data_IF_935863454987
#
_entry.id   IF_935863454987
#
_cell.length_a   1.000
_cell.length_b   1.000
_cell.length_c   1.000
_cell.angle_alpha   90.00
_cell.angle_beta   90.00
_cell.angle_gamma   90.00
#
_symmetry.space_group_name_H-M   'P 1'
#
loop_
_entity.id
_entity.type
_entity.pdbx_description
1 polymer ?
#
# COMPACT_ATOMS: atom_id res chain seq x y z
N UNK A 1 -11.96 -13.53 -1.67
CA UNK A 1 -11.17 -14.49 -1.09
C UNK A 1 -10.52 -13.79 0.48
N UNK A 2 -9.95 -15.07 0.84
CA UNK A 2 -9.56 -15.22 2.55
C UNK A 2 -8.08 -14.17 2.78
N UNK A 3 -7.22 -13.93 2.02
CA UNK A 3 -6.03 -13.59 2.19
C UNK A 3 -5.55 -12.69 1.08
N UNK A 4 -5.50 -11.66 1.62
CA UNK A 4 -4.92 -11.02 0.19
C UNK A 4 -3.56 -9.57 1.23
N UNK A 5 -2.75 -9.23 -0.02
CA UNK A 5 -2.02 -8.06 0.67
C UNK A 5 -2.53 -6.83 -0.78
N UNK A 6 -3.01 -5.85 0.27
CA UNK A 6 -3.52 -4.67 -0.22
C UNK A 6 -2.54 -3.37 -0.35
N UNK A 7 -2.41 -2.66 -1.81
CA UNK A 7 -1.52 -1.95 -2.18
C UNK A 7 -2.46 -0.35 -2.47
N UNK A 8 -1.67 0.61 -2.02
CA UNK A 8 -1.86 1.61 -2.58
C UNK A 8 -0.92 2.73 -3.27
N UNK A 9 -0.82 2.04 -4.18
CA UNK A 9 0.16 3.02 -4.83
C UNK A 9 0.27 4.23 -5.73
N UNK A 10 -1.32 5.04 -4.81
CA UNK A 10 -1.51 6.15 -5.95
C UNK A 10 -1.19 6.88 -5.10
N UNK A 11 -1.15 8.43 -5.58
CA UNK A 11 -0.32 9.87 -4.69
C UNK A 11 -1.31 10.68 -5.54
N UNK A 12 -1.36 12.32 -5.64
CA UNK A 12 -1.94 13.51 -5.83
C UNK A 12 -0.97 14.17 -7.01
N UNK A 13 -1.06 14.16 -8.32
CA UNK A 13 -0.73 14.60 -9.36
C UNK A 13 0.53 15.25 -8.78
N UNK A 14 -0.24 16.22 -7.97
CA UNK A 14 1.10 17.19 -7.94
C UNK A 14 2.40 16.59 -6.55
N UNK A 15 2.07 15.44 -6.25
CA UNK A 15 2.65 14.97 -5.13
C UNK A 15 3.36 14.00 -5.28
N UNK A 16 3.79 13.94 -6.89
CA UNK A 16 4.41 12.92 -7.08
C UNK A 16 5.68 12.48 -6.63
N UNK A 17 6.42 13.14 -5.56
CA UNK A 17 7.54 12.38 -4.63
C UNK A 17 6.92 11.71 -3.48
N UNK A 18 5.85 11.54 -3.67
CA UNK A 18 5.50 10.73 -2.51
C UNK A 18 4.68 9.20 -3.02
N UNK A 19 5.26 9.50 -4.73
CA UNK A 19 4.73 8.30 -5.24
C UNK A 19 6.14 7.19 -5.59
N UNK A 20 5.91 6.16 -5.19
CA UNK A 20 7.38 4.68 -5.34
C UNK A 20 6.77 4.32 -6.42
N UNK A 21 7.85 4.22 -7.20
CA UNK A 21 7.35 3.82 -8.28
C UNK A 21 7.68 2.11 -8.40
N UNK A 22 7.99 1.44 -8.12
CA UNK A 22 8.17 0.48 -7.94
C UNK A 22 7.23 -1.18 -7.73
N UNK A 23 5.71 -0.57 -7.54
CA UNK A 23 5.17 -1.36 -7.19
C UNK A 23 4.59 -2.71 -8.00
N UNK A 24 4.50 -2.33 -9.06
CA UNK A 24 4.57 -3.27 -10.06
C UNK A 24 6.08 -4.95 -9.40
N UNK A 25 6.88 -4.30 -9.21
CA UNK A 25 8.17 -4.72 -9.46
C UNK A 25 7.70 -5.81 -8.11
N UNK A 26 7.59 -5.52 -7.27
CA UNK A 26 7.34 -5.95 -5.83
C UNK A 26 5.83 -6.53 -6.20
N UNK A 27 5.10 -6.51 -6.70
CA UNK A 27 3.66 -7.40 -7.29
C UNK A 27 4.89 -8.91 -7.65
N UNK A 28 5.12 -8.71 -8.65
CA UNK A 28 6.02 -9.71 -9.19
C UNK A 28 6.92 -10.73 -7.94
N UNK A 29 7.53 -10.12 -7.26
CA UNK A 29 8.09 -10.65 -6.04
C UNK A 29 7.44 -11.10 -5.39
N UNK A 30 6.06 -10.89 -5.21
CA UNK A 30 5.38 -11.87 -4.18
C UNK A 30 4.27 -12.78 -4.85
N UNK A 31 4.05 -12.72 -6.56
CA UNK A 31 3.76 -13.42 -6.55
C UNK A 31 4.42 -14.82 -7.05
N UNK A 32 5.91 -14.72 -7.27
CA UNK A 32 6.84 -15.41 -7.44
C UNK A 32 6.94 -16.58 -5.51
N UNK A 33 6.91 -15.32 -5.03
CA UNK A 33 7.25 -15.92 -3.54
C UNK A 33 6.01 -16.90 -3.08
N UNK A 34 4.61 -16.03 -2.90
CA UNK A 34 3.46 -16.90 -2.79
C UNK A 34 2.50 -17.60 -3.60
N UNK A 35 2.53 -16.91 -5.01
CA UNK A 35 1.85 -17.74 -5.79
C UNK A 35 0.47 -17.56 -5.52
N UNK A 36 -0.75 -18.10 -5.33
CA UNK A 36 -2.27 -18.12 -5.35
C UNK A 36 -2.29 -17.91 -3.78
N UNK A 37 -1.38 -18.17 -2.90
CA UNK A 37 -2.01 -17.78 -1.56
C UNK A 37 -2.27 -16.55 -0.48
N UNK A 38 -1.78 -15.79 -1.58
CA UNK A 38 -1.94 -14.54 -1.52
C UNK A 38 -2.81 -13.43 -2.73
N UNK A 39 -4.13 -13.19 -2.58
CA UNK A 39 -4.20 -11.78 -3.90
C UNK A 39 -3.60 -10.65 -3.25
N UNK A 40 -3.53 -10.53 -4.53
CA UNK A 40 -2.94 -8.67 -4.57
C UNK A 40 -3.95 -7.81 -5.15
N UNK A 41 -4.25 -6.68 -4.15
CA UNK A 41 -5.39 -6.10 -4.34
C UNK A 41 -5.23 -4.69 -4.58
N UNK A 42 -5.60 -3.78 -4.88
CA UNK A 42 -5.51 -2.58 -4.87
C UNK A 42 -7.17 -1.64 -4.66
N UNK A 43 -7.64 -0.87 -4.28
CA UNK A 43 -8.50 -0.24 -3.68
C UNK A 43 -8.28 1.54 -4.43
N UNK A 44 -8.16 2.18 -5.89
CA UNK A 44 -8.50 3.41 -6.36
C UNK A 44 -9.27 4.30 -5.46
N UNK A 45 -8.97 5.17 -5.26
CA UNK A 45 -10.23 6.48 -5.17
C UNK A 45 -10.62 6.77 -6.42
N UNK A 46 -11.91 7.72 -6.49
CA UNK A 46 -12.60 8.38 -7.55
C UNK A 46 -11.57 8.68 -8.71
N UNK A 47 -10.37 9.34 -8.42
CA UNK A 47 -9.53 9.95 -9.15
C UNK A 47 -8.52 8.80 -9.79
N UNK A 48 -8.79 7.82 -9.31
CA UNK A 48 -7.47 7.36 -8.96
C UNK A 48 -7.57 5.71 -10.27
N UNK A 49 -9.08 5.79 -10.26
CA UNK A 49 -9.49 4.20 -11.26
C UNK A 49 -8.72 4.13 -12.48
N UNK A 50 -8.29 5.43 -13.41
CA UNK A 50 -7.55 5.05 -14.74
C UNK A 50 -6.12 4.73 -14.32
N UNK A 51 -5.37 4.98 -13.15
CA UNK A 51 -4.05 5.20 -12.83
C UNK A 51 -3.90 3.38 -11.98
N UNK A 52 -4.76 3.38 -12.00
CA UNK A 52 -4.76 1.74 -11.55
C UNK A 52 -4.77 0.45 -12.46
N UNK A 53 -5.27 0.85 -13.60
CA UNK A 53 -4.79 0.64 -14.78
C UNK A 53 -3.27 -0.02 -15.30
N UNK A 54 -2.80 0.34 -14.68
CA UNK A 54 -0.87 0.41 -14.96
C UNK A 54 -0.53 -0.28 -13.63
N UNK A 55 -1.25 -1.06 -12.66
CA UNK A 55 -0.77 -1.41 -11.75
C UNK A 55 -0.96 -2.81 -11.77
N UNK A 56 -0.54 -3.96 -11.60
CA UNK A 56 -0.74 -5.30 -11.83
C UNK A 56 -1.57 -6.44 -10.99
N UNK A 57 -2.03 -5.31 -9.81
CA UNK A 57 -2.96 -5.83 -8.73
C UNK A 57 -4.68 -5.68 -9.49
N UNK A 58 -5.51 -6.21 -8.69
CA UNK A 58 -6.87 -6.75 -8.79
C UNK A 58 -6.92 -5.29 -7.79
N UNK A 59 -7.73 -4.22 -9.20
CA UNK A 59 -8.49 -3.53 -8.31
C UNK A 59 -9.74 -3.24 -7.88
N UNK A 60 -10.34 -3.18 -6.60
CA UNK A 60 -11.48 -3.46 -5.96
C UNK A 60 -12.06 -2.10 -5.82
N UNK A 61 -13.55 -2.23 -6.95
CA UNK A 61 -14.37 -1.22 -7.02
C UNK A 61 -15.76 -1.64 -6.88
N UNK A 62 -16.95 -1.10 -6.50
CA UNK A 62 -18.56 -0.63 -6.15
C UNK A 62 -18.71 -0.95 -7.78
N UNK A 63 -19.34 -1.47 -7.70
CA UNK A 63 -20.24 -1.47 -9.25
C UNK A 63 -19.60 -0.42 -10.29
N UNK A 64 -17.95 -0.14 -10.53
CA UNK A 64 -17.53 0.87 -11.10
C UNK A 64 -16.75 1.46 -10.71
N UNK A 65 -17.34 2.04 -9.46
CA UNK A 65 -17.07 3.32 -8.63
C UNK A 65 -15.70 2.74 -7.45
N UNK A 66 -15.16 3.97 -6.98
CA UNK A 66 -14.46 3.69 -5.93
C UNK A 66 -15.37 3.61 -4.38
N UNK A 67 -14.45 2.23 -3.75
CA UNK A 67 -15.31 2.03 -2.55
C UNK A 67 -15.46 3.68 -1.43
N UNK A 68 -16.75 3.67 -0.99
CA UNK A 68 -16.77 4.31 0.23
C UNK A 68 -15.46 4.27 1.26
N UNK A 69 -15.92 5.16 2.39
CA UNK A 69 -14.91 5.05 3.64
C UNK A 69 -15.41 3.61 4.37
N UNK A 70 -16.66 3.51 4.37
CA UNK A 70 -16.73 2.57 5.00
C UNK A 70 -16.46 1.14 4.74
N UNK A 71 -16.48 0.45 3.14
CA UNK A 71 -15.85 -0.34 2.45
C UNK A 71 -14.49 -0.34 2.63
N UNK A 72 -14.07 0.62 2.44
CA UNK A 72 -12.18 1.30 2.47
C UNK A 72 -11.66 0.72 3.74
N UNK A 73 -12.78 1.21 4.64
CA UNK A 73 -11.87 0.53 6.48
C UNK A 73 -11.86 -0.86 6.53
N UNK A 74 -13.34 -1.45 6.35
CA UNK A 74 -13.41 -2.73 6.17
C UNK A 74 -12.28 -3.40 5.48
N UNK A 75 -12.06 -3.46 4.30
CA UNK A 75 -11.04 -3.72 3.29
C UNK A 75 -9.77 -3.61 4.22
N UNK A 76 -9.28 -2.45 4.48
CA UNK A 76 -8.09 -2.65 5.24
C UNK A 76 -7.94 -3.51 6.49
N UNK A 77 -9.31 -3.48 7.31
CA UNK A 77 -8.82 -3.72 8.44
C UNK A 77 -8.60 -5.44 8.61
N UNK A 78 -9.47 -6.05 7.08
CA UNK A 78 -9.24 -7.43 7.07
C UNK A 78 -8.63 -7.58 6.38
N UNK A 79 -7.44 -6.65 6.08
CA UNK A 79 -5.90 -7.19 4.90
C UNK A 79 -5.16 -7.83 5.57
N UNK A 80 -3.98 -9.00 4.80
CA UNK A 80 -3.15 -9.62 6.01
C UNK A 80 -2.03 -8.55 6.18
N UNK A 81 -1.68 -7.99 4.99
CA UNK A 81 -0.88 -6.28 5.22
C UNK A 81 -1.42 -5.22 3.80
N UNK A 82 -0.66 -4.62 4.45
CA UNK A 82 -0.99 -3.07 3.43
C UNK A 82 0.34 -2.61 3.30
N UNK A 83 0.90 -2.26 2.09
CA UNK A 83 1.78 -1.39 1.56
C UNK A 83 1.18 -0.09 0.97
N UNK A 84 1.39 0.98 1.21
CA UNK A 84 0.99 2.92 0.91
C UNK A 84 1.80 3.28 0.96
N UNK A 85 1.46 4.40 -0.20
CA UNK A 85 2.34 5.47 -0.03
C UNK A 85 1.59 6.55 1.15
N UNK A 86 2.58 7.33 1.72
CA UNK A 86 1.85 8.79 2.31
C UNK A 86 0.80 9.55 2.17
N UNK A 87 -0.24 8.62 2.23
CA UNK A 87 -1.47 9.24 2.09
C UNK A 87 -2.76 8.64 3.28
N UNK A 88 -4.07 9.02 2.47
CA UNK A 88 -5.13 8.78 3.23
C UNK A 88 -5.37 7.60 3.84
N UNK A 89 -4.84 6.18 3.17
CA UNK A 89 -5.57 5.09 3.43
C UNK A 89 -4.48 4.33 4.20
N UNK A 90 -3.06 5.19 3.87
CA UNK A 90 -1.84 5.17 5.42
C UNK A 90 -2.40 5.32 6.50
N UNK A 91 -3.24 6.30 6.84
CA UNK A 91 -4.06 6.62 8.17
C UNK A 91 -4.78 5.91 8.72
N UNK A 92 -5.70 5.52 7.42
CA UNK A 92 -6.96 4.54 7.80
C UNK A 92 -6.11 2.88 8.47
N UNK A 93 -5.28 2.66 7.83
CA UNK A 93 -4.40 1.26 7.85
C UNK A 93 -3.97 1.33 9.67
N UNK A 94 -3.19 2.87 10.10
CA UNK A 94 -2.66 2.95 11.38
C UNK A 94 -3.60 2.70 12.27
N UNK A 95 -5.08 3.49 12.53
CA UNK A 95 -5.76 3.76 13.08
C UNK A 95 -6.78 2.51 13.20
N UNK A 96 -6.71 1.53 12.53
CA UNK A 96 -7.38 0.45 12.43
C UNK A 96 -6.55 -0.85 13.27
N UNK A 97 -5.50 -0.69 12.98
CA UNK A 97 -4.64 -1.68 13.60
C UNK A 97 -3.80 -3.06 12.56
N UNK A 98 -3.85 -2.59 11.34
CA UNK A 98 -3.52 -3.20 10.15
C UNK A 98 -2.18 -3.44 10.25
N UNK A 99 -1.50 -4.92 10.00
CA UNK A 99 -0.25 -5.31 9.99
C UNK A 99 0.09 -4.21 7.98
N UNK A 100 1.29 -3.43 8.51
CA UNK A 100 1.53 -2.98 7.11
C UNK A 100 3.09 -2.21 6.83
N UNK A 101 2.84 -1.48 6.49
CA UNK A 101 4.42 -0.31 6.09
C UNK A 101 3.83 0.92 5.32
N UNK A 102 3.84 1.82 5.35
CA UNK A 102 3.88 3.27 4.67
C UNK A 102 5.63 3.95 4.17
N UNK A 103 5.41 4.50 2.97
CA UNK A 103 6.48 4.67 2.42
C UNK A 103 6.58 6.24 2.64
N UNK A 104 7.68 6.63 3.31
CA UNK A 104 8.06 8.24 3.44
C UNK A 104 9.60 8.68 2.71
N UNK A 105 8.96 9.69 1.40
CA UNK A 105 10.01 10.35 0.80
C UNK A 105 11.08 11.25 1.92
N UNK A 106 11.79 12.21 1.19
CA UNK A 106 11.98 13.39 1.84
C UNK A 106 10.84 14.39 2.19
N UNK A 107 9.46 14.40 2.01
CA UNK A 107 8.48 15.37 1.76
C UNK A 107 8.40 15.48 3.33
N UNK A 108 8.52 14.56 4.15
CA UNK A 108 7.73 14.24 5.24
C UNK A 108 8.45 13.31 6.43
N UNK A 109 9.42 13.85 6.83
CA UNK A 109 9.88 13.33 8.43
C UNK A 109 9.11 13.19 9.00
N UNK A 110 8.14 14.32 9.31
CA UNK A 110 7.34 14.99 10.84
C UNK A 110 5.91 14.04 11.29
N UNK A 111 5.51 13.14 9.80
CA UNK A 111 4.91 12.35 10.21
C UNK A 111 4.71 11.18 10.30
N UNK A 112 6.06 10.56 10.35
CA UNK A 112 6.89 9.57 10.90
C UNK A 112 6.26 8.49 12.13
N UNK A 113 6.23 9.37 13.16
CA UNK A 113 5.88 9.32 14.57
C UNK A 113 4.47 9.22 14.95
N UNK A 114 3.29 9.95 14.40
CA UNK A 114 2.46 9.87 14.28
C UNK A 114 1.52 8.86 13.72
N UNK A 115 1.90 7.98 12.60
CA UNK A 115 1.42 7.45 11.90
C UNK A 115 1.93 5.58 12.30
N UNK A 116 2.86 5.77 12.91
CA UNK A 116 3.62 4.24 13.50
C UNK A 116 2.60 3.59 14.27
N UNK A 117 2.48 2.25 14.16
CA UNK A 117 1.85 1.61 15.73
C UNK A 117 2.49 0.42 15.86
N UNK A 118 2.24 -0.24 16.40
CA UNK A 118 2.68 -1.70 16.87
C UNK A 118 3.22 -2.52 15.77
N UNK A 119 1.76 -2.66 14.56
CA UNK A 119 1.28 -3.58 13.88
C UNK A 119 2.26 -2.68 12.33
N UNK A 120 2.13 -1.47 12.19
CA UNK A 120 2.06 -0.74 10.96
C UNK A 120 3.33 0.86 10.98
N UNK A 121 4.81 0.24 10.27
CA UNK A 121 5.70 0.90 10.44
C UNK A 121 6.05 1.75 9.19
N UNK A 122 7.08 2.62 9.30
CA UNK A 122 7.17 3.51 7.95
C UNK A 122 8.49 2.85 7.95
N UNK A 123 8.61 3.07 6.52
CA UNK A 123 10.26 2.95 6.04
C UNK A 123 10.31 4.59 5.53
N UNK A 124 11.65 5.27 5.81
CA UNK A 124 12.14 6.74 5.26
C UNK A 124 13.49 6.29 5.25
N UNK A 125 13.20 7.22 3.59
CA UNK A 125 13.99 7.50 2.81
C UNK A 125 14.42 8.79 2.33
N UNK A 126 15.58 9.51 1.64
CA UNK A 126 15.33 10.37 1.19
C UNK A 126 15.18 10.81 -0.38
N UNK A 127 14.58 9.71 -0.85
CA UNK A 127 14.48 9.38 -2.54
C UNK A 127 13.63 8.06 -2.62
N UNK A 128 12.22 8.20 -2.61
CA UNK A 128 11.65 6.72 -2.70
C UNK A 128 11.75 6.17 -4.03
N UNK A 129 12.22 7.36 -5.41
CA UNK A 129 12.94 6.17 -6.61
C UNK A 129 14.09 5.19 -6.06
N UNK A 130 14.79 5.63 -4.81
CA UNK A 130 16.03 4.83 -4.81
C UNK A 130 15.56 3.77 -3.67
N UNK A 131 14.57 3.98 -3.16
CA UNK A 131 14.00 2.66 -2.10
C UNK A 131 13.91 1.66 -2.87
N UNK A 132 14.67 0.53 -2.60
CA UNK A 132 14.51 -1.01 -3.36
C UNK A 132 13.69 -1.70 -3.24
N UNK A 133 12.46 -2.73 -4.10
CA UNK A 133 11.75 -3.37 -4.07
C UNK A 133 12.24 -4.84 -3.09
N UNK A 134 13.38 -4.68 -3.32
CA UNK A 134 13.92 -6.28 -2.23
C UNK A 134 14.11 -5.31 -0.64
N UNK A 135 13.81 -4.29 -0.59
CA UNK A 135 14.03 -3.77 1.20
C UNK A 135 12.49 -3.91 1.55
N UNK A 136 11.24 -3.43 0.77
CA UNK A 136 10.32 -3.34 1.11
C UNK A 136 9.79 -5.18 1.05
N UNK A 137 10.06 -5.85 0.03
CA UNK A 137 9.65 -6.95 0.23
C UNK A 137 10.19 -8.08 0.76
N UNK A 138 11.55 -7.38 1.95
CA UNK A 138 11.87 -8.49 3.11
C UNK A 138 10.91 -8.30 4.26
N UNK A 139 10.74 -6.77 4.54
CA UNK A 139 9.93 -6.43 5.42
C UNK A 139 8.70 -7.04 5.54
N UNK A 140 8.37 -7.31 4.42
CA UNK A 140 6.89 -7.56 4.27
C UNK A 140 7.10 -8.90 4.41
N UNK A 141 7.89 -9.65 3.86
CA UNK A 141 7.93 -11.30 4.05
C UNK A 141 8.03 -11.63 5.69
N UNK A 142 9.11 -11.11 6.16
CA UNK A 142 9.27 -11.25 7.66
C UNK A 142 7.72 -11.38 8.37
N UNK A 143 7.50 -9.60 8.06
CA UNK A 143 6.29 -9.67 8.77
C UNK A 143 4.79 -10.80 8.46
N UNK A 144 4.78 -11.62 7.23
CA UNK A 144 3.84 -12.21 7.14
C UNK A 144 4.55 -13.82 7.29
N UNK A 145 5.76 -13.93 7.57
CA UNK A 145 6.09 -15.55 8.05
C UNK A 145 5.80 -15.82 9.65
#
# INVERSE_FOLDING_TARGET
FDKYILLFPFCSPHLIIKKWPHYNKLIELLLNRYGDEYKIVTAPGPLEINDAKDINALALLDNGRALDISQLTSLIKDSSFVVANDTGPAHIAAHVGASGLTLFGKHTTAYKVSIERENFKAIEVSDLNNLSVEKVFERLTKSLS
#
